data_IF_758775765104
#
_entry.id   IF_758775765104
#
_cell.length_a   1.000
_cell.length_b   1.000
_cell.length_c   1.000
_cell.angle_alpha   90.00
_cell.angle_beta   90.00
_cell.angle_gamma   90.00
#
_symmetry.space_group_name_H-M   'P 1'
#
loop_
_entity.id
_entity.type
_entity.pdbx_description
1 polymer ?
#
# COMPACT_ATOMS: atom_id res chain seq x y z
N UNK A 1 4.16 -0.21 4.96
CA UNK A 1 4.31 0.44 3.93
C UNK A 1 3.20 -0.10 2.43
N UNK A 2 2.91 0.87 1.99
CA UNK A 2 1.51 1.10 0.83
C UNK A 2 2.05 1.40 -0.41
N UNK A 3 1.26 1.52 -1.59
CA UNK A 3 0.78 1.58 -3.26
C UNK A 3 1.86 2.98 -3.32
N UNK A 4 1.54 3.95 -2.52
CA UNK A 4 1.97 4.82 -2.47
C UNK A 4 3.55 5.42 -2.23
N UNK A 5 4.27 4.73 -1.05
CA UNK A 5 5.38 4.28 -0.68
C UNK A 5 5.66 2.82 -0.35
N UNK A 6 6.26 2.17 -1.49
CA UNK A 6 6.60 1.12 -1.79
C UNK A 6 7.90 0.72 -0.99
N UNK A 7 8.66 1.58 -0.62
CA UNK A 7 9.95 1.56 0.03
C UNK A 7 10.98 0.49 -0.41
N UNK A 8 11.50 0.30 -1.89
CA UNK A 8 12.09 -0.45 -2.85
C UNK A 8 13.76 -0.74 -2.53
N UNK A 9 14.24 0.25 -1.59
CA UNK A 9 15.60 0.13 -1.55
C UNK A 9 15.43 -0.43 0.29
N UNK A 10 14.60 -0.42 1.26
CA UNK A 10 14.83 -0.85 2.57
C UNK A 10 14.41 -2.35 2.29
N UNK A 11 13.13 -2.92 1.06
CA UNK A 11 12.99 -4.13 0.58
C UNK A 11 13.90 -5.26 -0.05
N UNK A 12 15.10 -4.57 -0.27
CA UNK A 12 16.15 -5.05 -1.12
C UNK A 12 16.85 -5.53 0.09
N UNK A 13 17.05 -4.57 0.93
CA UNK A 13 18.24 -4.32 2.29
C UNK A 13 17.47 -5.80 2.94
N UNK A 14 16.43 -5.68 3.49
CA UNK A 14 15.90 -6.81 4.19
C UNK A 14 15.54 -7.95 3.90
N UNK A 15 15.52 -8.13 2.57
CA UNK A 15 15.76 -9.62 1.53
C UNK A 15 17.35 -9.92 1.67
N UNK A 16 18.06 -9.55 1.59
CA UNK A 16 19.63 -9.70 1.47
C UNK A 16 20.11 -9.99 2.79
N UNK A 17 19.26 -9.45 3.39
CA UNK A 17 19.82 -10.20 5.02
C UNK A 17 19.17 -11.07 5.67
N UNK A 18 18.10 -11.59 4.78
CA UNK A 18 16.52 -12.69 5.87
C UNK A 18 15.84 -11.77 6.75
N UNK A 19 15.89 -10.57 6.29
CA UNK A 19 14.46 -9.96 7.32
C UNK A 19 13.14 -10.03 6.95
N UNK A 20 12.60 -10.41 8.00
CA UNK A 20 11.07 -10.93 7.56
C UNK A 20 10.44 -8.76 8.03
N UNK A 21 9.87 -8.41 7.12
CA UNK A 21 9.33 -7.08 7.02
C UNK A 21 8.14 -7.13 6.95
N UNK A 22 7.05 -6.72 7.60
CA UNK A 22 5.88 -6.40 7.74
C UNK A 22 4.98 -4.70 7.55
N UNK A 23 4.08 -5.03 6.97
CA UNK A 23 3.99 -3.18 6.07
C UNK A 23 2.54 -2.69 7.50
N UNK A 24 3.08 -1.83 8.08
CA UNK A 24 2.04 -0.61 8.59
C UNK A 24 1.56 -0.12 8.13
N UNK A 25 0.35 0.58 8.22
CA UNK A 25 -0.83 1.56 7.31
C UNK A 25 -1.03 1.43 5.98
N UNK A 26 -1.33 0.19 5.49
CA UNK A 26 -1.31 -0.98 4.11
C UNK A 26 -2.38 0.14 3.13
N UNK A 27 -2.95 0.87 3.66
CA UNK A 27 -3.73 1.74 3.35
C UNK A 27 -4.64 2.79 3.18
N UNK A 28 -2.99 3.38 3.62
CA UNK A 28 -2.42 4.93 4.04
C UNK A 28 -2.97 5.67 5.10
N UNK A 29 -3.48 4.67 6.23
CA UNK A 29 -3.80 5.34 7.43
C UNK A 29 -5.45 5.85 7.04
N UNK A 30 -6.09 5.14 5.96
CA UNK A 30 -7.39 4.92 6.08
C UNK A 30 -8.12 5.15 7.33
N UNK A 31 -9.06 6.26 7.87
CA UNK A 31 -9.82 6.03 9.05
C UNK A 31 -9.19 6.93 10.32
N UNK A 32 -7.56 6.73 10.29
CA UNK A 32 -7.57 7.80 11.20
C UNK A 32 -7.55 9.28 11.02
N UNK A 33 -7.02 9.63 12.03
CA UNK A 33 -7.58 11.71 12.04
C UNK A 33 -6.54 12.24 11.49
N UNK A 34 -5.12 11.67 11.88
CA UNK A 34 -3.74 12.26 10.97
C UNK A 34 -3.97 11.70 9.13
N UNK A 35 -4.47 10.74 8.74
CA UNK A 35 -4.93 9.80 7.82
C UNK A 35 -5.27 10.47 6.21
N UNK A 36 -4.71 9.70 5.35
CA UNK A 36 -5.31 10.67 4.12
C UNK A 36 -5.80 9.94 3.47
N UNK A 37 -7.72 9.79 2.35
CA UNK A 37 -7.57 8.86 1.28
C UNK A 37 -6.91 8.76 0.32
N UNK A 38 -5.58 9.61 0.18
CA UNK A 38 -5.43 9.37 -1.23
C UNK A 38 -4.70 8.30 -1.84
N UNK A 39 -4.67 7.18 -1.01
CA UNK A 39 -4.37 5.90 -1.57
C UNK A 39 -5.76 5.36 -1.87
N UNK A 40 -6.89 5.10 -1.47
CA UNK A 40 -7.98 4.17 -1.67
C UNK A 40 -8.23 5.54 -2.49
N UNK A 41 -8.36 6.50 -2.30
CA UNK A 41 -9.09 7.19 -3.74
C UNK A 41 -8.45 7.62 -5.13
N UNK A 42 -7.44 6.73 -5.06
CA UNK A 42 -6.71 6.62 -6.45
C UNK A 42 -7.24 6.07 -7.75
N UNK A 43 -7.48 6.93 -8.76
CA UNK A 43 -8.15 6.80 -10.08
C UNK A 43 -7.54 5.40 -10.49
N UNK A 44 -6.06 5.39 -10.35
CA UNK A 44 -5.80 4.29 -11.04
C UNK A 44 -6.03 2.61 -9.84
N UNK A 45 -6.16 2.86 -8.98
CA UNK A 45 -6.35 1.53 -8.17
C UNK A 45 -7.86 1.42 -8.41
N UNK A 46 -8.49 2.37 -8.37
CA UNK A 46 -10.22 2.09 -8.70
C UNK A 46 -10.39 1.18 -10.04
N UNK A 47 -9.73 1.57 -11.07
CA UNK A 47 -10.06 1.56 -12.52
C UNK A 47 -9.19 -0.29 -12.76
N UNK A 48 -7.87 -0.58 -11.49
CA UNK A 48 -7.34 -2.20 -11.43
C UNK A 48 -8.33 -2.81 -10.60
N UNK A 49 -9.13 -2.02 -9.98
CA UNK A 49 -10.39 -2.87 -8.83
C UNK A 49 -11.43 -3.13 -9.73
N UNK A 50 -11.83 -1.93 -10.50
CA UNK A 50 -13.22 -2.66 -11.37
C UNK A 50 -12.67 -3.55 -12.11
N UNK A 51 -11.77 -3.44 -13.11
CA UNK A 51 -11.36 -3.83 -13.86
C UNK A 51 -11.05 -5.89 -13.61
N UNK A 52 -10.57 -6.10 -12.29
CA UNK A 52 -10.13 -6.96 -11.83
C UNK A 52 -11.48 -8.45 -10.76
N UNK A 53 -12.12 -7.19 -10.37
CA UNK A 53 -13.61 -7.46 -9.97
C UNK A 53 -13.22 -7.70 -8.26
N UNK A 54 -12.50 -6.28 -8.10
CA UNK A 54 -12.01 -6.38 -6.37
C UNK A 54 -12.49 -5.32 -5.97
N UNK A 55 -12.06 -5.19 -4.33
CA UNK A 55 -12.31 -3.56 -3.88
C UNK A 55 -10.55 -3.17 -3.64
N UNK A 56 -10.19 -2.02 -3.67
CA UNK A 56 -9.18 -1.31 -3.66
C UNK A 56 -8.58 -1.71 -2.51
N UNK A 57 -8.45 -1.89 -1.14
CA UNK A 57 -8.20 -2.83 -0.71
C UNK A 57 -7.81 -4.15 -0.44
N UNK A 58 -7.64 -5.15 -1.87
CA UNK A 58 -7.47 -6.23 -1.85
C UNK A 58 -7.22 -6.88 -3.34
#
# INVERSE_FOLDING_TARGET
MNVAWQQGNLRKFCQNKGIHMSAWSPLGANGASWGSLAVMESPILKDIAITTGKSVPQ
#
